data_IF_587455504045
#
_entry.id   IF_587455504045
#
_cell.length_a   1.000
_cell.length_b   1.000
_cell.length_c   1.000
_cell.angle_alpha   90.00
_cell.angle_beta   90.00
_cell.angle_gamma   90.00
#
_symmetry.space_group_name_H-M   'P 1'
#
loop_
_entity.id
_entity.type
_entity.pdbx_description
1 polymer ?
#
# COMPACT_ATOMS: atom_id res chain seq x y z
N UNK A 1 -28.69 11.09 -5.41
CA UNK A 1 -29.12 10.11 -5.43
C UNK A 1 -30.82 10.38 -4.81
N UNK A 2 -31.88 10.13 -4.85
CA UNK A 2 -33.12 10.71 -4.45
C UNK A 2 -33.08 10.19 -2.81
N UNK A 3 -33.33 11.02 -1.87
CA UNK A 3 -33.10 11.12 -0.92
C UNK A 3 -33.95 9.79 -0.38
N UNK A 4 -34.91 9.33 -0.92
CA UNK A 4 -36.03 8.23 -0.55
C UNK A 4 -35.20 7.21 -1.03
N UNK A 5 -33.81 6.77 -1.78
CA UNK A 5 -33.72 5.61 -2.07
C UNK A 5 -32.33 5.09 -1.43
N UNK A 6 -31.79 6.39 0.01
CA UNK A 6 -30.55 6.51 0.88
C UNK A 6 -30.89 5.04 1.87
N UNK A 7 -30.55 3.90 1.37
CA UNK A 7 -31.00 2.65 2.95
C UNK A 7 -29.66 2.84 3.58
N UNK A 8 -28.92 4.12 3.78
CA UNK A 8 -27.55 4.04 4.87
C UNK A 8 -26.80 3.02 4.57
N UNK A 9 -26.22 2.01 5.66
CA UNK A 9 -25.65 1.46 5.62
C UNK A 9 -25.95 0.00 4.67
N UNK A 10 -27.14 -0.24 4.01
CA UNK A 10 -27.46 -1.02 3.05
C UNK A 10 -27.57 -0.21 1.91
N UNK A 11 -27.34 0.85 1.57
CA UNK A 11 -26.83 1.23 0.05
C UNK A 11 -25.91 0.70 -0.95
N UNK A 12 -24.73 0.07 -0.03
CA UNK A 12 -23.46 -0.61 -0.97
C UNK A 12 -24.20 -1.96 -1.35
N UNK A 13 -25.54 -3.04 -1.06
CA UNK A 13 -25.75 -4.12 -2.09
C UNK A 13 -26.49 -3.57 -2.81
N UNK A 14 -27.03 -2.24 -3.04
CA UNK A 14 -27.90 -1.94 -4.62
C UNK A 14 -28.05 -0.97 -5.01
N UNK A 15 -26.86 0.13 -4.91
CA UNK A 15 -25.93 1.35 -5.10
C UNK A 15 -27.25 2.08 -7.04
N UNK A 16 -27.90 2.67 -6.86
CA UNK A 16 -27.95 3.31 -7.85
C UNK A 16 -26.73 3.43 -8.98
N UNK A 17 -26.46 3.15 -10.36
CA UNK A 17 -25.46 3.45 -11.18
C UNK A 17 -26.08 4.48 -12.40
N UNK A 18 -24.78 5.48 -12.10
CA UNK A 18 -25.02 6.54 -13.28
C UNK A 18 -23.83 5.97 -14.68
N UNK A 19 -23.02 4.67 -14.24
CA UNK A 19 -22.26 4.49 -15.54
C UNK A 19 -22.98 3.55 -16.35
N UNK A 20 -21.91 2.37 -17.31
CA UNK A 20 -22.19 2.38 -18.24
C UNK A 20 -22.78 0.47 -17.74
N UNK A 21 -22.73 0.52 -16.51
CA UNK A 21 -23.04 -0.73 -16.22
C UNK A 21 -23.82 -0.50 -14.73
N UNK A 22 -24.84 -2.03 -13.77
CA UNK A 22 -25.02 -1.65 -12.65
C UNK A 22 -25.29 -3.23 -12.25
N UNK A 23 -25.68 -3.58 -11.13
CA UNK A 23 -25.88 -4.69 -10.19
C UNK A 23 -26.89 -5.30 -10.76
N UNK A 24 -27.14 -6.61 -11.76
CA UNK A 24 -27.93 -7.11 -11.72
C UNK A 24 -27.78 -8.15 -10.40
N UNK A 25 -26.94 -8.91 -9.61
CA UNK A 25 -27.15 -9.41 -9.13
C UNK A 25 -25.78 -9.51 -8.15
N UNK A 26 -25.71 -9.40 -6.86
CA UNK A 26 -24.59 -9.42 -5.45
C UNK A 26 -24.96 -11.00 -4.40
N UNK A 27 -23.99 -12.18 -4.59
CA UNK A 27 -23.54 -12.44 -3.97
C UNK A 27 -22.69 -12.31 -2.94
N UNK A 28 -22.81 -11.48 -1.71
CA UNK A 28 -21.60 -11.15 -0.62
C UNK A 28 -20.62 -12.34 -0.73
N UNK A 29 -19.25 -11.81 -0.48
CA UNK A 29 -17.97 -12.71 -0.75
C UNK A 29 -17.71 -13.76 -1.61
N UNK A 30 -19.16 -13.83 -2.83
CA UNK A 30 -18.42 -15.21 -3.68
C UNK A 30 -18.42 -14.43 -5.01
N UNK A 31 -19.45 -13.82 -5.94
CA UNK A 31 -19.37 -13.01 -6.77
C UNK A 31 -20.33 -11.82 -6.97
N UNK A 32 -20.45 -11.24 -7.93
CA UNK A 32 -21.22 -10.19 -8.58
C UNK A 32 -21.27 -10.12 -9.88
N UNK A 33 -22.35 -9.91 -10.64
CA UNK A 33 -22.88 -9.57 -11.46
C UNK A 33 -23.22 -8.43 -11.94
N UNK A 34 -22.50 -7.66 -13.28
CA UNK A 34 -22.95 -6.77 -13.68
C UNK A 34 -23.37 -6.02 -14.76
N UNK A 35 -24.17 -6.03 -15.55
CA UNK A 35 -24.78 -5.91 -16.70
C UNK A 35 -24.91 -4.28 -17.32
N UNK A 36 -25.48 -3.97 -18.18
CA UNK A 36 -25.51 -2.64 -18.95
C UNK A 36 -26.47 -2.04 -18.30
N UNK A 37 -26.60 -0.49 -17.96
CA UNK A 37 -27.15 0.59 -17.67
C UNK A 37 -28.00 1.25 -18.81
N UNK A 38 -29.10 0.75 -18.93
CA UNK A 38 -30.28 1.17 -20.15
C UNK A 38 -30.19 2.75 -20.08
N UNK A 39 -29.96 2.95 -18.79
CA UNK A 39 -30.16 4.99 -18.85
C UNK A 39 -28.35 5.49 -19.21
N UNK A 40 -27.65 4.98 -18.87
CA UNK A 40 -26.27 5.08 -19.42
C UNK A 40 -26.38 6.02 -20.78
N UNK A 41 -26.05 7.39 -21.04
CA UNK A 41 -26.37 7.92 -22.23
C UNK A 41 -24.46 7.39 -22.82
N UNK A 42 -24.10 6.54 -23.72
CA UNK A 42 -22.47 6.58 -24.52
C UNK A 42 -22.40 8.18 -24.89
N UNK A 43 -22.90 9.01 -25.42
CA UNK A 43 -22.69 10.45 -25.61
C UNK A 43 -22.28 11.57 -24.68
N UNK A 44 -22.82 11.38 -23.59
CA UNK A 44 -22.69 12.30 -22.69
C UNK A 44 -21.31 11.61 -21.71
N UNK A 45 -20.68 10.35 -21.91
CA UNK A 45 -19.28 9.72 -21.76
C UNK A 45 -18.24 9.15 -22.51
N UNK A 46 -16.93 10.28 -22.41
CA UNK A 46 -16.01 10.66 -23.42
C UNK A 46 -14.99 9.66 -22.25
N UNK A 47 -15.21 9.12 -21.73
CA UNK A 47 -13.80 8.05 -20.86
C UNK A 47 -14.46 6.82 -20.76
N UNK A 48 -15.59 6.15 -21.54
CA UNK A 48 -15.83 4.30 -21.37
C UNK A 48 -16.52 4.09 -22.55
N UNK A 49 -16.15 2.94 -23.46
CA UNK A 49 -16.33 2.63 -24.40
C UNK A 49 -17.76 1.68 -23.95
N UNK A 50 -18.33 0.45 -22.91
CA UNK A 50 -19.25 -0.08 -22.58
C UNK A 50 -19.32 -1.14 -23.52
N UNK A 51 -18.17 -2.10 -23.67
CA UNK A 51 -17.88 -3.24 -24.54
C UNK A 51 -18.69 -4.64 -24.37
N UNK A 52 -17.72 -5.10 -23.25
CA UNK A 52 -18.73 -6.15 -22.53
C UNK A 52 -20.47 -6.34 -22.39
N UNK A 53 -20.88 -7.45 -22.30
CA UNK A 53 -22.42 -6.93 -22.06
C UNK A 53 -22.72 -7.42 -20.87
N UNK A 54 -22.11 -8.51 -20.11
CA UNK A 54 -22.27 -9.00 -18.90
C UNK A 54 -20.49 -9.00 -18.22
N UNK A 55 -20.09 -8.18 -17.26
CA UNK A 55 -18.69 -9.02 -16.26
C UNK A 55 -19.31 -9.22 -14.91
N UNK A 56 -19.07 -10.41 -14.64
CA UNK A 56 -18.91 -11.28 -13.50
C UNK A 56 -17.49 -11.00 -12.70
N UNK A 57 -17.46 -10.36 -11.88
CA UNK A 57 -16.71 -10.15 -10.75
C UNK A 57 -16.98 -11.54 -9.79
N UNK A 58 -15.76 -12.07 -9.33
CA UNK A 58 -15.68 -13.08 -8.44
C UNK A 58 -14.97 -12.79 -7.42
N UNK A 59 -14.69 -13.18 -6.01
CA UNK A 59 -14.47 -12.80 -5.23
C UNK A 59 -13.42 -13.90 -4.17
N UNK A 60 -12.89 -13.85 -3.27
CA UNK A 60 -12.26 -15.38 -2.50
C UNK A 60 -11.19 -16.09 -2.98
N UNK A 61 -10.87 -15.77 -4.35
CA UNK A 61 -9.67 -16.30 -4.89
C UNK A 61 -8.04 -16.24 -3.60
N UNK A 62 -7.43 -17.19 -3.65
CA UNK A 62 -6.81 -16.94 -3.03
C UNK A 62 -5.66 -16.29 -3.50
N UNK A 63 -4.14 -16.13 -3.46
CA UNK A 63 -3.08 -15.33 -4.44
C UNK A 63 -2.46 -16.33 -5.13
N UNK A 64 -2.37 -17.33 -4.67
CA UNK A 64 -1.59 -18.54 -5.58
C UNK A 64 -2.47 -19.09 -6.67
N UNK A 65 -4.07 -19.18 -6.24
CA UNK A 65 -4.79 -19.97 -7.06
C UNK A 65 -5.32 -19.14 -8.08
N UNK A 66 -5.38 -17.64 -7.55
CA UNK A 66 -5.34 -16.67 -8.89
C UNK A 66 -4.40 -16.45 -9.82
N UNK A 67 -3.28 -16.24 -9.54
CA UNK A 67 -1.94 -16.60 -10.46
C UNK A 67 -1.83 -17.88 -11.50
N UNK A 68 -1.68 -18.53 -10.44
CA UNK A 68 -1.83 -19.89 -11.81
C UNK A 68 -3.08 -20.08 -12.36
N UNK A 69 -4.23 -19.50 -11.96
CA UNK A 69 -5.82 -20.09 -13.12
C UNK A 69 -5.06 -18.47 -14.58
N UNK A 70 -4.07 -17.29 -14.26
CA UNK A 70 -4.27 -16.53 -15.02
C UNK A 70 -2.81 -16.80 -15.93
N UNK A 71 -2.28 -17.66 -15.16
CA UNK A 71 -0.77 -18.46 -15.80
C UNK A 71 -1.16 -19.65 -16.86
N UNK A 72 -2.40 -20.70 -16.45
CA UNK A 72 -3.09 -21.99 -17.29
C UNK A 72 -3.45 -20.50 -18.34
N UNK A 73 -3.85 -19.96 -18.32
CA UNK A 73 -4.44 -19.22 -19.73
C UNK A 73 -5.88 -20.30 -19.91
N UNK A 74 -6.68 -21.09 -19.39
CA UNK A 74 -7.56 -22.10 -19.54
C UNK A 74 -8.75 -21.55 -19.20
N UNK A 75 -10.10 -22.08 -19.84
CA UNK A 75 -11.57 -22.09 -19.80
C UNK A 75 -11.33 -20.17 -19.91
N UNK A 76 -12.24 -20.14 -18.61
CA UNK A 76 -13.02 -18.93 -18.28
C UNK A 76 -11.42 -17.70 -17.82
N UNK A 77 -10.80 -18.32 -17.59
CA UNK A 77 -9.18 -17.41 -17.41
C UNK A 77 -8.73 -16.63 -18.64
N UNK A 78 -8.68 -17.40 -19.76
CA UNK A 78 -8.49 -16.48 -20.86
C UNK A 78 -9.41 -15.26 -21.62
N UNK A 79 -10.45 -14.98 -20.38
CA UNK A 79 -11.52 -13.81 -20.71
C UNK A 79 -11.15 -13.24 -19.39
N UNK A 80 -10.38 -13.60 -18.00
CA UNK A 80 -10.18 -13.04 -16.88
C UNK A 80 -9.35 -11.85 -16.65
N UNK A 81 -9.42 -11.10 -15.56
CA UNK A 81 -8.34 -10.26 -15.33
C UNK A 81 -8.55 -10.14 -13.50
N UNK A 82 -7.27 -9.78 -13.01
CA UNK A 82 -7.49 -9.27 -11.33
C UNK A 82 -7.58 -7.94 -11.86
N UNK A 83 -8.77 -7.29 -10.47
CA UNK A 83 -9.55 -5.94 -10.44
C UNK A 83 -8.01 -5.67 -9.36
N UNK A 84 -7.45 -6.45 -7.95
CA UNK A 84 -6.97 -5.68 -7.00
C UNK A 84 -5.91 -6.64 -6.68
N UNK A 85 -5.30 -7.31 -7.30
CA UNK A 85 -4.16 -8.76 -7.23
C UNK A 85 -3.64 -8.86 -8.12
N UNK A 86 -1.88 -8.41 -8.06
CA UNK A 86 -0.68 -8.06 -8.72
C UNK A 86 -0.27 -9.78 -8.65
N UNK A 87 0.44 -9.82 -9.59
CA UNK A 87 1.38 -11.59 -9.36
C UNK A 87 2.21 -10.77 -7.93
N UNK A 88 2.66 -11.75 -6.99
CA UNK A 88 3.52 -11.53 -5.67
C UNK A 88 4.11 -13.37 -5.82
N UNK A 89 3.52 -14.10 -5.94
CA UNK A 89 4.02 -15.56 -5.39
C UNK A 89 5.04 -15.81 -6.50
N UNK A 90 4.30 -15.88 -7.95
CA UNK A 90 5.32 -16.22 -8.93
C UNK A 90 5.88 -15.53 -10.03
N UNK A 91 5.81 -14.34 -9.31
CA UNK A 91 6.48 -12.80 -9.62
C UNK A 91 8.09 -13.13 -10.56
N UNK A 92 8.68 -13.72 -10.11
CA UNK A 92 9.44 -14.04 -10.73
C UNK A 92 9.62 -14.99 -12.05
N UNK A 93 9.08 -15.96 -11.71
CA UNK A 93 8.70 -16.60 -12.83
C UNK A 93 7.70 -16.20 -14.22
N UNK A 94 6.72 -15.34 -13.79
CA UNK A 94 6.31 -14.12 -14.72
C UNK A 94 7.15 -13.24 -15.62
N UNK A 95 8.08 -12.41 -14.85
CA UNK A 95 9.39 -12.17 -15.51
C UNK A 95 9.75 -12.93 -16.33
N UNK A 96 10.68 -13.97 -15.58
CA UNK A 96 11.44 -15.04 -16.55
C UNK A 96 11.19 -15.04 -18.09
N UNK A 97 9.77 -15.67 -18.00
CA UNK A 97 8.57 -15.72 -19.07
C UNK A 97 8.41 -14.55 -19.73
N UNK A 98 8.24 -13.20 -19.32
CA UNK A 98 7.68 -11.97 -19.99
C UNK A 98 7.92 -11.96 -21.24
N UNK A 99 8.75 -12.56 -22.37
CA UNK A 99 8.43 -12.37 -23.69
C UNK A 99 7.29 -13.06 -24.46
N UNK A 100 7.20 -14.03 -23.42
CA UNK A 100 6.22 -15.33 -24.03
C UNK A 100 4.69 -14.47 -23.89
N UNK A 101 4.79 -13.51 -22.54
CA UNK A 101 3.38 -12.88 -22.27
C UNK A 101 3.38 -11.66 -22.57
N UNK A 102 4.28 -11.10 -23.44
CA UNK A 102 4.11 -9.43 -23.54
C UNK A 102 2.77 -9.16 -24.09
N UNK A 103 1.85 -9.77 -24.44
CA UNK A 103 0.53 -9.28 -25.13
C UNK A 103 -0.46 -9.50 -23.82
N UNK A 104 -0.37 -10.01 -22.53
CA UNK A 104 -0.72 -9.87 -21.11
C UNK A 104 -0.71 -10.02 -19.55
N UNK A 105 1.01 -9.59 -19.80
CA UNK A 105 1.84 -9.26 -18.76
C UNK A 105 2.41 -7.70 -18.87
N UNK A 106 1.63 -6.94 -17.59
CA UNK A 106 1.75 -5.26 -17.84
C UNK A 106 2.84 -5.43 -16.38
N UNK A 107 3.73 -4.67 -16.73
CA UNK A 107 4.57 -4.22 -15.44
C UNK A 107 4.89 -2.83 -15.85
N UNK A 108 4.81 -2.22 -14.07
CA UNK A 108 4.36 -0.84 -14.42
C UNK A 108 4.72 -0.11 -12.78
N UNK A 109 4.99 1.45 -12.42
CA UNK A 109 5.09 2.01 -11.11
C UNK A 109 3.90 2.10 -10.71
N UNK A 110 3.84 0.84 -9.52
CA UNK A 110 2.82 1.00 -8.81
C UNK A 110 3.25 2.22 -7.38
N UNK A 111 2.03 3.07 -6.74
CA UNK A 111 2.02 4.33 -6.08
C UNK A 111 1.87 3.55 -4.92
N UNK A 112 1.96 2.33 -4.72
CA UNK A 112 2.44 2.17 -3.30
C UNK A 112 3.46 2.19 -2.54
N UNK A 113 4.14 2.62 -1.74
CA UNK A 113 4.79 2.93 -0.65
C UNK A 113 5.17 1.71 0.43
N UNK A 114 5.92 0.96 0.34
CA UNK A 114 5.79 0.04 1.30
C UNK A 114 6.76 0.23 2.44
N UNK A 115 6.17 -0.16 4.10
CA UNK A 115 7.26 0.72 4.76
C UNK A 115 6.71 -0.06 6.30
N UNK A 116 7.60 0.47 7.16
CA UNK A 116 6.97 0.02 8.86
C UNK A 116 6.67 1.44 9.42
N UNK A 117 5.39 1.40 9.90
CA UNK A 117 5.16 2.37 10.74
C UNK A 117 5.40 2.53 12.06
N UNK A 118 6.16 2.79 13.17
CA UNK A 118 6.50 3.19 14.68
C UNK A 118 5.37 3.28 15.42
N UNK A 119 4.50 2.63 16.00
CA UNK A 119 3.72 3.48 17.08
C UNK A 119 3.71 4.10 18.16
N UNK A 120 4.20 5.70 17.95
CA UNK A 120 4.67 6.42 18.70
C UNK A 120 4.11 6.48 20.34
N UNK A 121 3.41 5.90 20.17
CA UNK A 121 2.54 5.52 21.96
C UNK A 121 2.69 4.76 22.27
N UNK A 122 4.00 3.72 22.03
CA UNK A 122 4.26 2.81 22.74
C UNK A 122 6.02 2.52 22.55
N UNK A 123 6.45 3.06 21.65
CA UNK A 123 7.85 3.25 21.09
C UNK A 123 8.09 4.33 21.52
N UNK A 124 8.51 5.25 22.96
CA UNK A 124 8.52 6.79 23.36
C UNK A 124 9.69 7.14 23.20
N UNK A 125 10.76 6.47 22.95
CA UNK A 125 12.13 6.79 23.18
C UNK A 125 12.60 7.11 21.98
N UNK A 126 12.66 8.12 21.19
CA UNK A 126 13.29 8.21 19.75
C UNK A 126 14.65 7.87 19.41
N UNK A 127 15.78 7.06 20.57
CA UNK A 127 16.72 6.68 20.20
C UNK A 127 16.16 4.82 19.62
N UNK A 128 14.97 4.68 20.22
CA UNK A 128 14.72 3.47 20.40
C UNK A 128 14.14 3.24 18.63
N UNK A 129 12.98 4.06 18.76
CA UNK A 129 12.88 4.58 17.17
C UNK A 129 13.58 4.63 16.01
N UNK A 130 14.69 5.51 15.96
CA UNK A 130 15.62 5.30 15.24
C UNK A 130 16.85 3.72 15.42
N UNK A 131 17.08 3.42 16.27
CA UNK A 131 17.56 2.24 16.42
C UNK A 131 16.81 0.81 15.53
N UNK A 132 15.37 0.87 15.52
CA UNK A 132 14.78 0.10 14.82
C UNK A 132 14.58 0.26 13.14
N UNK A 133 14.61 2.27 12.99
CA UNK A 133 14.89 2.24 11.40
C UNK A 133 16.37 1.61 10.99
N UNK A 134 17.25 2.52 12.17
CA UNK A 134 18.68 1.87 10.87
C UNK A 134 19.11 -0.07 11.36
N UNK A 135 18.23 -0.94 12.05
CA UNK A 135 18.55 -1.87 12.14
C UNK A 135 17.94 -2.50 10.70
N UNK A 136 16.66 -1.90 10.31
CA UNK A 136 16.22 -2.71 9.24
C UNK A 136 16.80 -2.58 7.98
N UNK A 137 17.12 -4.14 7.41
CA UNK A 137 17.67 -3.87 5.92
C UNK A 137 16.83 -4.16 5.05
N UNK A 138 17.17 -3.26 4.06
CA UNK A 138 16.07 -2.62 2.75
C UNK A 138 16.20 -4.00 2.32
N UNK A 139 17.36 -4.52 1.78
CA UNK A 139 17.68 -5.61 0.85
C UNK A 139 17.25 -7.15 1.38
N UNK A 140 17.38 -7.35 2.24
CA UNK A 140 16.28 -8.51 2.66
C UNK A 140 14.80 -8.85 2.63
N UNK A 141 14.69 -7.72 2.70
CA UNK A 141 12.96 -6.75 2.63
C UNK A 141 12.68 -7.61 1.10
N UNK A 142 13.25 -6.60 0.55
CA UNK A 142 12.97 -6.60 -0.66
C UNK A 142 12.97 -7.91 -1.22
N UNK A 143 14.01 -8.64 -1.37
CA UNK A 143 14.41 -9.87 -1.61
C UNK A 143 13.38 -10.94 -0.83
N UNK A 144 12.77 -10.56 0.20
CA UNK A 144 11.26 -11.30 0.55
C UNK A 144 10.34 -11.13 -0.35
N UNK A 145 10.46 -9.89 -0.82
CA UNK A 145 9.02 -9.33 -1.68
C UNK A 145 9.06 -9.98 -2.86
N UNK A 146 10.10 -10.45 -3.94
CA UNK A 146 10.55 -10.94 -5.21
C UNK A 146 11.68 -10.06 -5.83
N UNK A 147 12.64 -9.55 -4.91
CA UNK A 147 13.74 -9.04 -5.47
C UNK A 147 13.31 -7.85 -6.44
N UNK A 148 14.24 -7.11 -6.85
CA UNK A 148 14.07 -5.75 -7.93
C UNK A 148 13.13 -5.76 -8.97
N UNK A 149 12.11 -7.30 -8.93
CA UNK A 149 10.67 -6.88 -9.77
C UNK A 149 9.58 -6.68 -8.80
N UNK A 150 10.09 -6.67 -7.59
CA UNK A 150 8.88 -5.85 -6.53
C UNK A 150 8.47 -4.84 -6.25
N UNK A 151 9.98 -4.33 -6.63
CA UNK A 151 10.35 -2.51 -6.28
C UNK A 151 11.85 -2.01 -6.37
N UNK A 152 12.20 -0.50 -6.17
CA UNK A 152 13.13 0.30 -5.84
C UNK A 152 13.18 0.46 -4.36
N UNK A 153 13.52 0.06 -3.82
CA UNK A 153 14.88 0.89 -2.29
C UNK A 153 14.20 2.43 -1.95
N UNK A 154 13.38 3.21 -1.37
CA UNK A 154 12.82 4.26 -0.72
C UNK A 154 13.45 4.74 0.47
N UNK A 155 13.92 5.83 0.52
CA UNK A 155 14.44 6.83 1.91
C UNK A 155 12.63 7.86 2.29
N UNK A 156 11.65 7.74 1.21
CA UNK A 156 10.31 8.52 1.04
C UNK A 156 9.50 7.27 1.14
N UNK A 157 7.99 7.97 1.42
CA UNK A 157 6.94 7.20 1.38
C UNK A 157 6.07 7.94 0.08
N UNK A 158 7.02 8.69 -0.67
CA UNK A 158 6.89 9.60 -1.87
C UNK A 158 7.22 8.76 -2.77
N UNK A 159 6.42 8.97 -3.45
CA UNK A 159 7.25 8.15 -5.16
C UNK A 159 8.01 9.05 -5.91
N UNK A 160 9.27 8.78 -6.32
CA UNK A 160 9.93 9.76 -7.80
C UNK A 160 9.41 10.36 -8.50
N UNK A 161 7.71 9.92 -8.73
CA UNK A 161 6.88 10.28 -10.22
C UNK A 161 6.27 11.35 -9.75
N UNK A 162 6.70 11.80 -8.31
CA UNK A 162 5.62 13.17 -7.46
C UNK A 162 6.78 14.36 -7.55
N UNK A 163 7.14 14.46 -8.37
CA UNK A 163 9.13 15.11 -8.72
C UNK A 163 8.92 16.69 -7.45
N UNK A 164 7.78 17.04 -7.75
CA UNK A 164 7.68 18.47 -6.53
C UNK A 164 7.62 18.03 -5.15
N UNK A 165 7.23 16.80 -4.71
CA UNK A 165 7.21 16.79 -3.20
C UNK A 165 8.74 15.70 -3.02
N UNK A 166 8.78 14.48 -3.98
CA UNK A 166 9.68 14.24 -3.46
C UNK A 166 11.16 14.73 -2.92
N UNK A 167 11.67 14.30 -2.04
CA UNK A 167 13.04 14.20 -1.34
C UNK A 167 13.73 13.18 -1.06
N UNK A 168 14.61 13.57 -1.53
CA UNK A 168 15.99 12.47 -1.41
C UNK A 168 17.29 12.77 0.06
N UNK A 169 16.92 11.81 0.57
CA UNK A 169 18.10 12.05 2.08
C UNK A 169 18.19 10.93 2.31
N UNK A 170 19.54 11.31 3.42
CA UNK A 170 19.71 10.29 4.26
C UNK A 170 19.25 9.66 5.01
N UNK A 171 18.64 8.06 5.54
CA UNK A 171 18.32 7.61 6.81
C UNK A 171 19.19 6.75 7.49
N UNK A 172 19.23 6.93 8.58
CA UNK A 172 20.41 6.72 9.21
C UNK A 172 21.77 6.21 8.97
N UNK A 173 21.91 7.75 8.32
CA UNK A 173 23.18 8.26 7.67
C UNK A 173 23.25 8.01 6.57
N UNK A 174 22.57 6.70 6.09
CA UNK A 174 23.22 5.92 4.74
C UNK A 174 22.17 6.71 4.07
N UNK A 175 22.80 6.68 2.54
CA UNK A 175 21.86 6.68 1.17
C UNK A 175 21.52 4.96 0.78
N UNK A 176 20.29 5.07 1.03
CA UNK A 176 19.55 3.71 1.20
C UNK A 176 19.52 3.08 -0.31
N UNK A 177 19.53 3.95 -1.26
CA UNK A 177 19.32 3.67 -2.88
C UNK A 177 20.59 2.93 -3.02
N UNK A 178 22.03 3.29 -2.61
CA UNK A 178 23.05 2.82 -2.72
C UNK A 178 23.46 1.95 -1.46
N UNK A 179 23.40 1.81 -0.10
CA UNK A 179 23.32 0.93 0.85
C UNK A 179 22.55 0.12 1.28
N UNK A 180 21.52 -0.11 0.86
CA UNK A 180 20.34 -0.81 1.47
C UNK A 180 20.00 -1.51 2.64
N UNK A 181 21.51 -1.89 2.56
CA UNK A 181 21.83 -2.79 4.20
C UNK A 181 21.71 -2.47 5.75
N UNK A 182 21.29 -3.05 6.39
CA UNK A 182 20.81 -2.59 8.11
C UNK A 182 22.26 -2.37 8.46
N UNK A 183 22.48 -1.21 9.53
CA UNK A 183 22.77 -0.80 9.82
C UNK A 183 23.43 -1.29 11.87
N UNK A 184 23.32 -2.33 11.91
CA UNK A 184 23.03 -3.07 13.13
C UNK A 184 24.36 -2.85 14.64
N UNK A 185 25.31 -2.31 13.93
CA UNK A 185 26.15 -1.78 15.16
C UNK A 185 25.63 -0.07 15.04
N UNK A 186 25.01 0.58 14.49
CA UNK A 186 24.88 2.18 14.63
C UNK A 186 23.26 2.27 15.44
N UNK A 187 22.19 0.63 15.05
CA UNK A 187 21.15 0.55 16.17
C UNK A 187 21.58 -0.17 17.21
N UNK A 188 22.40 -0.63 17.67
CA UNK A 188 23.16 -1.31 18.98
C UNK A 188 23.39 0.37 19.80
N UNK A 189 24.39 1.25 19.43
CA UNK A 189 24.80 2.40 19.81
C UNK A 189 23.72 3.12 20.02
N UNK A 190 22.63 3.10 19.12
CA UNK A 190 21.59 3.99 19.90
C UNK A 190 20.82 3.31 20.90
N UNK A 191 20.81 2.01 20.79
CA UNK A 191 19.80 1.55 22.13
C UNK A 191 20.75 1.69 23.37
N UNK A 192 22.05 1.69 23.42
CA UNK A 192 23.09 1.66 24.31
C UNK A 192 22.62 3.17 24.85
N UNK A 193 22.29 4.10 24.11
CA UNK A 193 21.88 5.49 24.84
C UNK A 193 20.45 5.38 25.88
N UNK A 194 19.57 4.18 25.53
CA UNK A 194 18.70 4.03 26.21
C UNK A 194 18.62 2.78 26.48
N UNK A 195 19.23 2.83 27.80
CA UNK A 195 19.10 1.72 28.76
C UNK A 195 18.29 0.69 29.27
N UNK A 196 17.18 1.89 30.04
CA UNK A 196 15.95 1.49 30.51
C UNK A 196 14.58 1.51 29.22
N UNK A 197 14.86 1.76 27.80
CA UNK A 197 14.24 1.60 27.24
C UNK A 197 13.62 0.37 26.87
N UNK A 198 12.00 0.22 25.97
CA UNK A 198 11.56 -1.26 25.94
C UNK A 198 12.50 -1.62 24.27
N UNK A 199 12.65 -2.79 24.86
CA UNK A 199 13.38 -3.63 23.77
C UNK A 199 12.11 -4.75 22.82
N UNK A 200 11.40 -5.24 24.27
CA UNK A 200 10.40 -6.01 23.89
C UNK A 200 9.37 -5.08 23.03
N UNK A 201 9.40 -5.78 21.35
CA UNK A 201 8.90 -5.06 20.36
C UNK A 201 7.65 -6.21 20.20
N UNK A 202 6.50 -6.00 19.32
CA UNK A 202 5.49 -6.57 18.55
C UNK A 202 5.58 -6.10 17.66
N UNK A 203 5.76 -6.94 16.57
CA UNK A 203 5.65 -6.77 14.58
C UNK A 203 4.42 -7.25 14.53
N UNK A 204 3.20 -6.32 13.85
CA UNK A 204 2.28 -6.67 13.20
C UNK A 204 2.44 -7.10 12.00
N UNK A 205 1.73 -7.99 11.14
CA UNK A 205 1.78 -8.02 9.32
C UNK A 205 0.93 -8.72 9.16
N UNK A 206 0.26 -8.38 7.69
CA UNK A 206 -0.57 -9.25 7.25
C UNK A 206 -0.02 -10.41 6.57
N UNK A 207 -1.33 -11.98 7.27
CA UNK A 207 -0.87 -12.86 6.51
C UNK A 207 -1.21 -13.19 4.64
N UNK A 208 -0.87 -12.33 4.08
CA UNK A 208 -1.22 -12.02 2.62
C UNK A 208 0.35 -12.03 1.85
N UNK A 209 0.23 -13.20 0.53
CA UNK A 209 1.16 -13.36 0.14
C UNK A 209 3.01 -13.75 0.60
N UNK A 210 3.89 -12.35 0.27
CA UNK A 210 5.14 -12.33 0.67
C UNK A 210 5.12 -11.50 1.88
N UNK A 211 4.02 -11.30 2.61
CA UNK A 211 3.83 -10.19 3.51
C UNK A 211 4.32 -10.70 5.22
N UNK A 212 4.66 -12.29 4.95
CA UNK A 212 4.99 -12.95 6.15
C UNK A 212 6.33 -12.97 6.16
N UNK A 213 7.07 -13.12 4.89
CA UNK A 213 8.23 -13.50 4.46
C UNK A 213 9.46 -12.41 4.87
N UNK A 214 8.50 -10.79 4.42
CA UNK A 214 9.35 -9.61 4.22
C UNK A 214 9.36 -9.74 5.95
N UNK A 215 7.60 -9.93 6.72
CA UNK A 215 8.09 -9.50 8.45
C UNK A 215 8.93 -10.55 8.88
N UNK A 216 9.24 -11.43 8.67
CA UNK A 216 10.25 -12.13 9.13
C UNK A 216 11.84 -11.76 8.93
N UNK A 217 11.99 -11.04 7.75
CA UNK A 217 13.70 -10.40 7.41
C UNK A 217 13.37 -8.96 8.38
N UNK A 218 12.45 -8.50 8.53
CA UNK A 218 12.28 -7.10 9.31
C UNK A 218 12.65 -7.96 10.51
N UNK A 219 12.00 -9.27 11.19
CA UNK A 219 12.75 -9.94 12.69
C UNK A 219 13.89 -10.28 12.88
N UNK A 220 14.13 -10.83 11.89
CA UNK A 220 15.94 -11.03 11.99
C UNK A 220 16.68 -9.57 12.17
N UNK A 221 16.42 -9.13 11.23
CA UNK A 221 17.47 -7.83 11.35
C UNK A 221 17.12 -7.06 12.69
N UNK A 222 16.10 -7.14 13.39
CA UNK A 222 15.76 -6.30 15.08
C UNK A 222 16.43 -7.18 16.00
N UNK A 223 15.91 -8.75 15.84
CA UNK A 223 17.08 -9.69 16.21
C UNK A 223 18.58 -8.91 16.72
N UNK A 224 19.27 -9.17 15.39
CA UNK A 224 20.78 -8.98 15.31
C UNK A 224 21.12 -7.45 15.91
N UNK A 225 19.97 -6.28 16.09
CA UNK A 225 19.98 -5.23 16.87
C UNK A 225 19.80 -5.29 18.25
N UNK A 226 19.77 -6.20 18.67
CA UNK A 226 19.26 -6.68 20.39
C UNK A 226 18.28 -6.70 20.72
N UNK A 227 16.72 -6.36 19.85
CA UNK A 227 15.31 -6.52 20.30
C UNK A 227 15.05 -7.87 20.44
N UNK A 228 14.17 -7.91 21.41
CA UNK A 228 13.01 -9.03 21.24
C UNK A 228 11.66 -8.90 20.83
N UNK A 229 11.52 -9.63 19.56
CA UNK A 229 10.37 -9.53 18.66
C UNK A 229 9.22 -10.84 18.71
N UNK A 230 8.18 -10.47 19.22
CA UNK A 230 6.67 -11.17 19.03
C UNK A 230 6.19 -10.72 17.69
N UNK A 231 5.67 -11.92 17.12
CA UNK A 231 5.00 -11.63 15.54
C UNK A 231 3.72 -11.97 15.88
N UNK A 232 3.23 -10.55 15.75
CA UNK A 232 1.65 -10.81 15.90
C UNK A 232 1.04 -10.74 13.88
N UNK A 233 0.74 -11.68 13.72
CA UNK A 233 0.06 -12.10 12.42
C UNK A 233 -0.95 -11.80 12.85
N UNK A 234 -1.56 -11.36 11.58
CA UNK A 234 -3.19 -10.62 11.48
C UNK A 234 -3.61 -11.05 9.90
N UNK A 235 -5.24 -11.74 9.96
CA UNK A 235 -5.72 -11.59 8.89
C UNK A 235 -5.76 -11.20 7.81
N UNK A 236 -5.93 -11.30 6.47
CA UNK A 236 -6.37 -10.08 5.29
C UNK A 236 -7.37 -9.41 5.57
N UNK A 237 -8.33 -10.04 5.77
CA UNK A 237 -9.42 -8.99 6.48
C UNK A 237 -9.54 -9.21 7.54
N UNK A 238 -10.06 -7.35 7.52
CA UNK A 238 -9.57 -6.63 9.29
C UNK A 238 -8.49 -6.20 9.11
N UNK A 239 -7.37 -6.42 8.22
CA UNK A 239 -6.04 -5.79 8.66
C UNK A 239 -5.77 -4.67 9.40
N UNK A 240 -6.27 -3.52 8.47
CA UNK A 240 -6.15 -2.01 8.45
C UNK A 240 -7.09 -1.17 9.93
N UNK A 241 -8.10 -2.26 9.97
CA UNK A 241 -8.95 -2.10 11.16
C UNK A 241 -8.32 -2.39 12.74
N UNK A 242 -7.93 -3.33 12.59
CA UNK A 242 -6.86 -4.21 13.89
C UNK A 242 -6.05 -3.26 14.11
N UNK A 243 -5.33 -3.25 12.88
CA UNK A 243 -4.25 -1.99 13.48
C UNK A 243 -4.27 -0.44 13.43
N UNK A 244 -5.33 0.19 13.11
CA UNK A 244 -5.92 1.42 13.32
C UNK A 244 -6.28 1.20 14.39
N UNK A 245 -7.10 0.49 15.69
CA UNK A 245 -7.18 1.04 16.53
C UNK A 245 -6.45 1.12 18.00
N UNK A 246 -7.10 2.34 18.33
CA UNK A 246 -6.13 2.75 19.91
C UNK A 246 -7.12 2.45 21.22
N UNK A 247 -7.82 1.62 21.37
CA UNK A 247 -8.67 1.24 22.46
C UNK A 247 -7.99 0.96 23.46
N UNK A 248 -8.38 1.29 24.73
CA UNK A 248 -7.50 1.30 25.83
C UNK A 248 -8.17 -0.32 26.46
N UNK A 249 -7.28 -1.41 26.70
CA UNK A 249 -6.94 -2.62 26.57
C UNK A 249 -7.02 -3.45 25.30
N UNK A 250 -6.66 -3.16 24.35
CA UNK A 250 -6.33 -3.84 23.15
C UNK A 250 -4.33 -3.68 23.26
N UNK A 251 -4.35 -5.12 22.84
CA UNK A 251 -2.82 -5.15 22.69
C UNK A 251 -2.22 -4.63 21.17
N UNK A 252 -1.59 -3.34 21.52
CA UNK A 252 -1.07 -2.46 20.53
C UNK A 252 0.12 -2.94 20.11
N UNK A 253 0.16 -3.38 18.71
CA UNK A 253 1.40 -3.56 17.98
C UNK A 253 2.46 -2.33 18.00
N UNK A 254 3.53 -2.60 18.11
CA UNK A 254 4.97 -1.62 18.21
C UNK A 254 5.62 -1.03 16.87
N UNK A 255 5.89 -1.89 16.33
CA UNK A 255 6.32 -1.93 14.66
C UNK A 255 5.45 -2.88 13.81
N UNK A 256 4.33 -2.12 12.78
CA UNK A 256 3.07 -1.98 11.72
C UNK A 256 4.00 -1.99 10.73
N UNK A 257 3.79 -3.26 10.11
CA UNK A 257 4.56 -3.44 8.75
C UNK A 257 2.96 -3.29 7.57
N UNK A 258 3.20 -2.32 6.78
CA UNK A 258 1.69 -1.64 6.09
C UNK A 258 2.40 -1.23 4.68
N UNK A 259 1.44 -0.42 4.02
CA UNK A 259 1.74 0.23 2.97
C UNK A 259 0.35 1.13 2.51
N UNK A 260 0.82 2.16 1.77
CA UNK A 260 -0.09 3.03 1.12
C UNK A 260 0.34 3.48 -0.17
N UNK A 261 -0.72 3.46 -1.34
CA UNK A 261 -0.85 4.04 -2.02
C UNK A 261 -1.49 5.20 -2.63
N UNK A 262 -1.00 6.43 -2.89
CA UNK A 262 -2.08 7.63 -2.92
C UNK A 262 -2.98 7.64 -3.34
N UNK A 263 -3.78 8.34 -2.69
CA UNK A 263 -5.13 8.56 -3.35
C UNK A 263 -5.95 9.33 -4.65
N UNK A 264 -4.72 10.20 -4.61
CA UNK A 264 -4.54 10.99 -5.68
C UNK A 264 -2.87 11.42 -5.99
N UNK A 265 -2.56 11.81 -7.17
CA UNK A 265 -1.20 11.63 -7.36
C UNK A 265 -1.17 13.35 -6.96
N UNK A 266 -0.75 13.45 -5.84
CA UNK A 266 -0.11 14.87 -5.18
C UNK A 266 0.30 14.09 -3.49
N UNK A 267 1.28 15.02 -2.94
CA UNK A 267 1.66 14.74 -1.80
C UNK A 267 0.41 14.77 -0.47
N UNK A 268 -0.70 15.61 -1.14
CA UNK A 268 -1.36 15.76 0.09
C UNK A 268 -2.45 14.35 -0.02
N UNK A 269 -2.44 13.52 -0.88
CA UNK A 269 -2.74 12.32 -1.05
C UNK A 269 -1.85 11.51 -0.69
N UNK A 270 -0.74 11.71 0.36
CA UNK A 270 -0.07 10.59 1.00
C UNK A 270 0.16 11.41 2.52
N UNK A 271 0.78 12.70 2.63
CA UNK A 271 1.70 12.86 3.44
C UNK A 271 0.73 13.02 4.84
N UNK A 272 -0.30 13.97 4.73
CA UNK A 272 -1.82 13.99 5.77
C UNK A 272 -2.13 13.59 6.59
N UNK A 273 -3.00 12.00 5.52
CA UNK A 273 -3.54 10.85 6.12
C UNK A 273 -2.76 9.93 7.20
N UNK A 274 -0.89 10.05 6.63
CA UNK A 274 -0.37 9.05 7.13
C UNK A 274 0.50 9.76 8.56
N UNK A 275 0.67 11.08 8.50
CA UNK A 275 1.09 11.36 9.24
C UNK A 275 0.96 12.82 10.39
N UNK A 276 -0.15 13.43 9.53
CA UNK A 276 -0.73 14.20 10.42
C UNK A 276 -1.75 13.62 11.83
N UNK A 277 -1.54 14.31 13.17
CA UNK A 277 -2.35 13.38 14.32
C UNK A 277 -3.63 14.31 14.41
N UNK A 278 -3.64 15.32 13.88
CA UNK A 278 -5.55 15.84 13.66
C UNK A 278 -6.39 14.61 12.87
N UNK A 279 -5.77 13.73 12.14
CA UNK A 279 -6.37 12.60 11.23
C UNK A 279 -6.83 11.63 12.22
N UNK A 280 -6.65 11.44 13.19
CA UNK A 280 -6.70 10.54 14.36
C UNK A 280 -7.90 11.02 15.10
N UNK A 281 -8.29 9.68 15.83
CA UNK A 281 -9.75 10.04 16.56
C UNK A 281 -8.71 9.36 17.98
N UNK A 282 -9.58 9.33 19.51
CA UNK A 282 -9.07 8.92 20.49
C UNK A 282 -8.91 7.47 20.60
N UNK A 283 -10.12 6.82 19.43
CA UNK A 283 -9.68 5.77 19.38
C UNK A 283 -9.59 4.82 18.12
N UNK A 284 -8.91 5.92 17.26
CA UNK A 284 -8.92 5.20 15.83
C UNK A 284 -7.50 6.21 15.26
N UNK A 285 -6.31 5.18 14.90
CA UNK A 285 -5.50 6.12 14.11
C UNK A 285 -5.74 6.68 12.89
N UNK A 286 -6.52 6.02 12.24
CA UNK A 286 -6.67 6.02 10.79
C UNK A 286 -5.77 5.48 10.18
N UNK A 287 -5.19 6.22 8.84
CA UNK A 287 -4.39 5.85 8.50
C UNK A 287 -2.74 6.12 8.63
N UNK A 288 -2.85 6.67 9.85
CA UNK A 288 -1.59 7.30 10.80
C UNK A 288 -1.42 6.24 11.46
N UNK A 289 -0.66 5.17 11.12
CA UNK A 289 -0.36 3.87 12.35
C UNK A 289 0.73 4.02 12.87
N UNK A 290 1.58 5.37 12.67
CA UNK A 290 2.88 5.65 13.31
C UNK A 290 2.34 6.22 14.96
N UNK A 291 1.34 6.88 14.86
CA UNK A 291 0.70 7.74 15.75
C UNK A 291 1.49 8.71 16.59
N UNK A 292 1.90 9.62 15.07
CA UNK A 292 2.89 11.06 15.00
C UNK A 292 1.55 11.83 15.02
N UNK A 293 2.01 12.39 16.72
CA UNK A 293 1.47 13.95 16.81
C UNK A 293 2.18 14.93 17.24
N UNK A 294 3.50 14.86 16.91
CA UNK A 294 4.57 15.96 17.70
C UNK A 294 4.05 17.24 17.20
N UNK A 295 3.89 18.27 18.37
CA UNK A 295 3.44 19.74 18.09
C UNK A 295 4.41 20.41 17.65
N UNK A 296 5.16 20.55 17.04
CA UNK A 296 6.25 20.96 15.90
C UNK A 296 5.44 20.22 14.26
N UNK A 297 5.00 19.26 14.30
CA UNK A 297 4.75 18.67 13.09
C UNK A 297 3.00 19.60 12.87
N UNK A 298 2.50 19.49 13.93
CA UNK A 298 1.39 19.83 13.42
C UNK A 298 1.61 21.47 13.31
N UNK A 299 2.00 22.29 13.52
CA UNK A 299 2.31 23.78 13.76
C UNK A 299 2.66 23.85 11.97
N UNK A 300 3.41 22.84 11.65
CA UNK A 300 3.89 22.70 10.10
C UNK A 300 2.82 22.09 9.44
N UNK A 301 1.84 21.78 9.61
CA UNK A 301 0.67 20.54 8.71
C UNK A 301 0.05 21.93 8.97
N UNK A 302 -0.73 22.87 9.61
CA UNK A 302 -1.43 23.91 9.74
C UNK A 302 -1.22 24.77 8.21
N UNK A 303 0.33 25.39 9.25
CA UNK A 303 0.99 26.08 7.84
C UNK A 303 0.85 25.70 6.38
N UNK A 304 0.85 24.36 6.14
CA UNK A 304 0.94 23.63 5.03
C UNK A 304 -1.05 23.55 4.25
N UNK A 305 -1.89 23.71 5.21
CA UNK A 305 -3.25 23.58 4.77
C UNK A 305 -3.52 24.90 3.93
N UNK A 306 -2.40 26.30 4.57
CA UNK A 306 -3.21 27.43 3.71
C UNK A 306 -2.02 27.86 2.36
N UNK A 307 -1.64 26.72 1.54
CA UNK A 307 -0.87 26.99 0.51
C UNK A 307 -1.80 26.11 -0.33
N UNK A 308 -2.03 27.38 -1.45
CA UNK A 308 -3.53 26.99 -2.42
C UNK A 308 -2.24 26.60 -3.38
N UNK A 309 -0.99 27.17 -3.73
CA UNK A 309 0.12 26.48 -5.04
C UNK A 309 0.36 25.38 -4.64
N UNK A 310 0.10 24.32 -6.09
CA UNK A 310 0.13 23.33 -5.46
C UNK A 310 1.53 22.50 -5.58
N UNK A 311 2.08 23.21 -6.24
CA UNK A 311 3.58 23.00 -6.22
C UNK A 311 4.73 23.39 -5.18
N UNK A 312 3.87 24.35 -4.43
CA UNK A 312 4.77 24.95 -2.90
C UNK A 312 4.00 24.09 -2.09
N UNK A 313 2.46 23.38 -2.44
CA UNK A 313 2.07 22.57 -1.48
C UNK A 313 2.92 21.27 -1.12
N UNK A 314 2.81 20.48 -2.38
CA UNK A 314 3.87 19.43 -2.70
C UNK A 314 4.99 19.49 -1.76
N UNK A 315 5.89 20.61 -2.13
CA UNK A 315 6.90 21.14 -1.59
C UNK A 315 6.96 20.91 0.09
N UNK A 316 6.00 21.66 0.89
CA UNK A 316 6.10 22.07 2.46
C UNK A 316 6.03 20.48 2.57
N UNK A 317 4.67 19.42 1.83
CA UNK A 317 4.62 18.10 2.41
C UNK A 317 5.35 17.18 2.48
N UNK A 318 6.59 17.54 0.93
CA UNK A 318 7.60 16.92 1.02
C UNK A 318 8.62 17.10 2.16
N UNK A 319 9.04 18.44 2.30
CA UNK A 319 10.09 19.04 3.72
C UNK A 319 9.44 17.74 5.06
N UNK A 320 8.02 18.24 5.17
CA UNK A 320 7.47 17.73 6.08
C UNK A 320 7.68 16.34 6.62
N UNK A 321 7.56 15.27 5.27
CA UNK A 321 7.98 13.79 5.44
C UNK A 321 8.93 13.10 5.70
N UNK A 322 10.18 14.26 4.81
CA UNK A 322 11.20 13.90 5.18
C UNK A 322 11.91 14.11 6.97
N UNK A 323 11.36 15.32 7.65
CA UNK A 323 11.51 15.73 9.09
C UNK A 323 11.40 14.58 9.46
N UNK A 324 9.65 14.28 9.56
CA UNK A 324 9.22 12.80 10.10
C UNK A 324 9.65 11.71 10.32
N UNK A 325 10.58 11.18 9.24
CA UNK A 325 11.90 10.21 8.80
C UNK A 325 12.73 10.21 9.41
N UNK A 326 13.34 11.56 9.84
CA UNK A 326 15.02 11.75 9.96
C UNK A 326 14.97 12.22 11.51
N UNK A 327 13.96 13.00 11.60
CA UNK A 327 14.27 13.90 13.21
C UNK A 327 13.18 12.85 14.42
N UNK A 328 12.38 12.22 14.22
CA UNK A 328 11.16 11.41 14.60
C UNK A 328 11.08 9.77 14.89
N UNK A 329 11.55 9.24 13.26
CA UNK A 329 11.54 8.04 12.73
C UNK A 329 10.29 7.49 13.48
N UNK A 330 9.22 8.29 13.23
CA UNK A 330 7.54 7.36 13.27
C UNK A 330 7.57 6.47 12.00
N UNK A 331 8.40 6.36 11.01
CA UNK A 331 8.11 5.46 10.23
C UNK A 331 9.75 5.00 9.28
N UNK A 332 9.42 4.00 8.98
CA UNK A 332 10.56 3.48 8.02
C UNK A 332 10.46 3.02 6.73
N UNK A 333 10.46 4.40 5.36
CA UNK A 333 10.47 4.02 4.31
C UNK A 333 11.52 2.38 3.78
N UNK A 334 10.74 2.11 3.12
CA UNK A 334 11.72 0.28 2.81
C UNK A 334 11.74 0.46 1.25
N UNK A 335 10.73 0.23 0.40
CA UNK A 335 10.88 0.29 -1.25
C UNK A 335 9.73 1.27 -1.77
N UNK A 336 9.40 1.55 -3.23
CA UNK A 336 8.44 2.33 -3.86
C UNK A 336 8.20 0.81 -4.78
N UNK A 337 6.72 0.54 -4.83
CA UNK A 337 6.60 -1.18 -5.12
C UNK A 337 6.34 -0.93 -6.51
N UNK A 338 6.69 -1.95 -7.59
CA UNK A 338 6.56 -1.92 -8.80
C UNK A 338 5.20 -3.18 -8.90
N UNK A 339 4.41 -2.64 -9.79
CA UNK A 339 2.96 -3.79 -10.20
C UNK A 339 3.20 -4.65 -11.25
N UNK A 340 2.72 -5.47 -11.21
CA UNK A 340 2.77 -7.22 -12.63
C UNK A 340 1.79 -7.31 -12.25
N UNK A 341 0.67 -7.53 -13.43
CA UNK A 341 -0.98 -8.07 -13.54
C UNK A 341 -0.61 -8.76 -14.88
N UNK A 342 -1.38 -9.59 -15.07
CA UNK A 342 -1.60 -10.36 -15.89
C UNK A 342 -2.90 -10.73 -16.17
N UNK A 343 -3.48 -10.74 -17.61
CA UNK A 343 -4.77 -10.89 -18.19
C UNK A 343 -4.92 -12.69 -18.80
N UNK A 344 -5.89 -12.30 -19.14
CA UNK A 344 -6.39 -13.47 -20.15
C UNK A 344 -5.89 -13.51 -21.25
N UNK A 345 -5.47 -14.28 -22.06
CA UNK A 345 -4.87 -14.34 -23.66
C UNK A 345 -6.28 -13.33 -24.40
N UNK A 346 -7.23 -14.08 -24.06
CA UNK A 346 -8.63 -13.34 -25.11
C UNK A 346 -8.79 -11.97 -24.84
N UNK A 347 -8.27 -11.41 -23.49
CA UNK A 347 -8.67 -10.07 -23.70
C UNK A 347 -7.89 -9.09 -24.21
N UNK A 348 -8.05 -8.00 -24.85
CA UNK A 348 -7.85 -6.92 -25.69
C UNK A 348 -8.46 -5.47 -25.02
N UNK A 349 -7.52 -4.27 -25.04
CA UNK A 349 -7.79 -3.13 -24.62
C UNK A 349 -7.69 -2.66 -23.08
N UNK A 350 -7.36 -3.95 -22.37
CA UNK A 350 -7.16 -3.52 -20.94
C UNK A 350 -5.40 -2.87 -20.82
N UNK A 351 -5.37 -1.65 -20.21
CA UNK A 351 -4.39 -0.62 -20.04
C UNK A 351 -3.89 -0.71 -18.29
N UNK A 352 -2.52 -0.64 -18.12
CA UNK A 352 -1.73 -0.63 -16.83
C UNK A 352 -2.41 1.00 -16.53
N UNK A 353 -2.65 1.29 -15.46
CA UNK A 353 -3.15 2.23 -14.91
C UNK A 353 -2.36 2.58 -13.73
N UNK A 354 -1.05 3.02 -13.40
CA UNK A 354 -0.13 3.53 -12.16
C UNK A 354 -0.41 4.52 -11.51
N UNK A 355 -1.69 5.00 -11.34
CA UNK A 355 -1.98 6.17 -11.11
C UNK A 355 -2.90 5.39 -9.75
N UNK A 356 -3.79 3.86 -10.14
CA UNK A 356 -4.37 3.05 -9.38
C UNK A 356 -3.87 2.01 -9.00
N UNK A 357 -2.52 2.06 -9.43
CA UNK A 357 -1.63 0.77 -8.97
C UNK A 357 -2.87 -0.51 -9.90
N UNK A 358 -2.90 -0.33 -10.62
CA UNK A 358 -4.22 -1.80 -11.25
C UNK A 358 -3.48 -2.05 -12.46
N UNK A 359 -4.98 -2.74 -12.90
CA UNK A 359 -5.20 -2.68 -14.77
C UNK A 359 -6.72 -1.96 -15.31
N UNK A 360 -7.03 -1.02 -15.49
CA UNK A 360 -7.85 -0.37 -16.41
C UNK A 360 -8.81 -1.08 -16.86
N UNK A 361 -9.95 -2.10 -16.83
CA UNK A 361 -11.23 -2.49 -17.44
C UNK A 361 -11.86 -1.56 -18.60
N UNK A 362 -11.49 -0.79 -18.61
CA UNK A 362 -12.78 0.77 -19.19
C UNK A 362 -12.72 0.49 -20.65
N UNK A 363 -11.64 0.35 -21.38
CA UNK A 363 -11.32 -0.08 -22.86
C UNK A 363 -11.29 -1.87 -22.67
N UNK A 364 -11.71 -2.82 -21.89
CA UNK A 364 -11.72 -4.01 -21.69
C UNK A 364 -12.36 -4.75 -22.79
N UNK A 365 -12.36 -5.51 -23.70
CA UNK A 365 -13.25 -6.45 -24.69
C UNK A 365 -12.53 -7.82 -25.04
N UNK A 366 -13.73 -8.60 -25.08
CA UNK A 366 -13.28 -10.68 -25.25
C UNK A 366 -13.03 -10.14 -26.79
N UNK A 367 -11.86 -10.78 -27.15
CA UNK A 367 -11.24 -11.11 -28.52
C UNK A 367 -11.86 -12.20 -29.09
N UNK A 368 -12.36 -12.53 -30.48
CA UNK A 368 -13.13 -14.22 -30.25
C UNK A 368 -12.55 -15.02 -30.89
#
# INVERSE_FOLDING_TARGET
MPKAKDTKQNYDLRPVSSGPYKIESYNRGKNMTLIRNKNWDPKSDPLRWNYPDKIVVKFGYEQNALENMLFSDSGEAKRAMSLDTQMVTNLAEAMTYSPIFKDRLYAFDSPYARYLAINMDTVKDVNVRKAIQCAVNLETVLLAAGGTYAGAYSNSLIPTSLKNAYRNFNVCGRDVHKSPEGQTDAAKALLAKSPNAKKDLILAYRDKGTEPARAAAVQQALLAAGFKVTMMKLDRAGYYTRIGQRDVGVVQPDVIQTSWGFDWAAASGIVPALLDGRTMSPTDSHSNYSRQNEPSMQSLFEKADMITDAVKSDKALGDLEQKIVVDFAGVVPMYIESATFMTGSKLGGVQADGGYGTLSPLAAYVRK
#
